data_IF_936689313220
#
_entry.id   IF_936689313220
#
_cell.length_a   1.000
_cell.length_b   1.000
_cell.length_c   1.000
_cell.angle_alpha   90.00
_cell.angle_beta   90.00
_cell.angle_gamma   90.00
#
_symmetry.space_group_name_H-M   'P 1'
#
loop_
_entity.id
_entity.type
_entity.pdbx_description
1 polymer ?
#
# COMPACT_ATOMS: atom_id res chain seq x y z
N UNK A 1 16.80 0.72 -8.78
CA UNK A 1 17.43 1.35 -9.51
C UNK A 1 17.38 2.61 -8.80
N UNK A 2 18.46 3.33 -8.38
CA UNK A 2 18.31 4.52 -7.38
C UNK A 2 17.79 5.75 -8.45
N UNK A 3 17.62 6.81 -8.07
CA UNK A 3 17.03 7.98 -8.32
C UNK A 3 18.26 8.62 -9.13
N UNK A 4 19.78 8.52 -8.84
CA UNK A 4 20.92 9.34 -9.08
C UNK A 4 20.90 8.14 -11.18
N UNK A 5 20.68 7.06 -11.20
CA UNK A 5 21.40 5.87 -12.06
C UNK A 5 20.02 6.31 -13.07
N UNK A 6 18.61 6.67 -12.68
CA UNK A 6 17.73 6.94 -13.76
C UNK A 6 18.09 8.18 -14.15
N UNK A 7 18.36 9.60 -13.46
CA UNK A 7 19.08 10.53 -13.66
C UNK A 7 19.89 10.60 -14.63
N UNK A 8 21.01 9.56 -14.51
CA UNK A 8 22.43 9.11 -15.20
C UNK A 8 21.78 8.95 -16.67
N UNK A 9 20.92 7.67 -16.39
CA UNK A 9 20.34 7.20 -18.02
C UNK A 9 19.21 8.57 -18.90
N UNK A 10 19.01 9.32 -18.01
CA UNK A 10 18.01 10.10 -19.23
C UNK A 10 18.71 10.98 -19.47
N UNK A 11 19.86 11.92 -18.96
CA UNK A 11 20.76 12.45 -19.13
C UNK A 11 21.34 12.08 -21.18
N UNK A 12 21.47 11.14 -20.67
CA UNK A 12 22.36 10.02 -21.93
C UNK A 12 21.40 10.23 -23.01
N UNK A 13 20.27 9.81 -22.54
CA UNK A 13 19.30 9.75 -23.33
C UNK A 13 18.94 11.27 -23.99
N UNK A 14 18.79 12.21 -23.09
CA UNK A 14 18.93 13.45 -23.47
C UNK A 14 20.03 14.06 -25.06
N UNK A 15 21.31 13.46 -24.63
CA UNK A 15 22.27 13.56 -25.89
C UNK A 15 22.00 13.04 -27.09
N UNK A 16 21.46 12.14 -26.56
CA UNK A 16 20.57 11.25 -27.92
C UNK A 16 19.85 11.33 -28.56
N UNK A 17 19.33 12.34 -28.39
CA UNK A 17 17.75 13.11 -28.34
C UNK A 17 16.30 11.97 -28.56
N UNK A 18 17.08 11.11 -27.08
CA UNK A 18 16.24 10.36 -27.58
C UNK A 18 14.53 10.88 -26.62
N UNK A 19 14.56 11.71 -26.09
CA UNK A 19 13.77 12.62 -24.92
C UNK A 19 12.25 13.25 -25.37
N UNK A 20 12.58 13.49 -27.52
CA UNK A 20 11.68 14.63 -28.08
C UNK A 20 9.99 13.57 -28.58
N UNK A 21 10.02 12.64 -27.85
CA UNK A 21 8.79 11.87 -27.76
C UNK A 21 8.65 10.55 -28.53
N UNK A 22 9.41 10.47 -29.64
CA UNK A 22 10.05 8.63 -30.06
C UNK A 22 9.80 7.71 -29.55
N UNK A 23 10.46 8.02 -27.82
CA UNK A 23 10.25 6.82 -26.80
C UNK A 23 9.47 7.00 -25.57
N UNK A 24 9.26 6.10 -24.77
CA UNK A 24 8.68 5.94 -23.76
C UNK A 24 9.84 5.43 -22.21
N UNK A 25 10.38 6.46 -21.36
CA UNK A 25 10.94 5.81 -20.40
C UNK A 25 10.39 5.00 -19.25
N UNK A 26 10.38 4.25 -18.83
CA UNK A 26 9.54 3.59 -17.72
C UNK A 26 11.01 3.42 -16.26
N UNK A 27 10.06 3.63 -15.42
CA UNK A 27 10.80 3.59 -14.25
C UNK A 27 10.36 3.14 -13.35
N UNK A 28 10.73 1.89 -12.07
CA UNK A 28 9.89 1.47 -10.65
C UNK A 28 10.62 1.80 -9.83
N UNK A 29 9.65 2.95 -9.09
CA UNK A 29 9.79 3.10 -8.20
C UNK A 29 9.04 2.58 -7.13
N UNK A 30 8.56 1.46 -6.72
CA UNK A 30 7.22 0.79 -5.94
C UNK A 30 6.99 1.43 -4.40
N UNK A 31 7.63 1.83 -4.14
CA UNK A 31 7.38 2.50 -2.46
C UNK A 31 7.72 3.81 -2.49
N UNK A 32 7.96 4.66 -3.09
CA UNK A 32 8.11 5.99 -3.70
C UNK A 32 9.60 5.96 -2.20
N UNK A 33 10.69 5.47 -1.99
CA UNK A 33 11.81 5.25 -1.39
C UNK A 33 12.52 6.13 -1.92
N UNK A 34 13.07 5.69 -3.26
CA UNK A 34 14.07 5.67 -3.74
C UNK A 34 14.34 6.96 -4.89
N UNK A 35 12.87 7.88 -5.70
CA UNK A 35 12.70 8.79 -5.68
C UNK A 35 12.10 9.61 -4.28
N UNK A 36 12.55 10.02 -3.68
CA UNK A 36 11.82 11.21 -2.64
C UNK A 36 11.47 12.72 -3.43
N UNK A 37 10.13 12.48 -3.42
CA UNK A 37 9.49 13.83 -4.14
C UNK A 37 8.98 13.33 -5.76
N UNK A 38 8.19 12.70 -5.74
CA UNK A 38 7.04 12.66 -6.60
C UNK A 38 6.03 13.56 -6.64
N UNK A 39 6.55 14.58 -5.97
CA UNK A 39 5.77 15.49 -5.77
C UNK A 39 6.69 16.84 -6.41
N UNK A 40 6.90 16.90 -7.18
CA UNK A 40 7.91 18.34 -8.46
C UNK A 40 8.87 18.75 -7.61
N UNK A 41 10.04 18.33 -6.81
CA UNK A 41 11.10 18.54 -6.03
C UNK A 41 11.58 17.28 -5.63
N UNK A 42 12.91 16.98 -6.31
CA UNK A 42 14.19 16.17 -5.60
C UNK A 42 14.38 14.67 -6.64
N UNK A 43 13.75 14.45 -7.77
CA UNK A 43 14.53 13.41 -8.43
C UNK A 43 15.55 13.80 -9.58
N UNK A 44 14.97 15.08 -10.41
CA UNK A 44 15.98 15.33 -11.38
C UNK A 44 16.89 16.35 -10.92
N UNK A 45 16.34 17.70 -9.87
CA UNK A 45 17.30 18.56 -10.01
C UNK A 45 18.11 18.01 -8.38
N UNK A 46 19.53 18.09 -8.66
CA UNK A 46 20.34 17.84 -8.11
C UNK A 46 21.23 19.11 -7.19
N UNK A 47 21.10 20.24 -7.98
CA UNK A 47 21.51 21.87 -7.67
C UNK A 47 22.86 21.85 -8.63
N UNK A 48 23.07 21.15 -9.76
CA UNK A 48 24.41 20.84 -10.54
C UNK A 48 23.66 22.08 -12.16
N UNK A 49 24.66 21.74 -13.06
CA UNK A 49 24.39 22.24 -14.29
C UNK A 49 23.78 21.69 -15.06
N UNK A 50 23.16 20.48 -14.72
CA UNK A 50 22.10 19.45 -15.86
C UNK A 50 21.00 19.55 -15.01
N UNK A 51 20.20 20.42 -14.13
CA UNK A 51 19.34 20.23 -13.82
C UNK A 51 18.11 20.77 -14.33
N UNK A 52 18.17 21.47 -15.42
CA UNK A 52 17.50 21.85 -16.08
C UNK A 52 17.23 21.21 -17.95
N UNK A 53 18.27 20.11 -18.25
CA UNK A 53 17.96 19.04 -18.93
C UNK A 53 17.45 17.95 -18.40
N UNK A 54 18.27 17.70 -17.45
CA UNK A 54 17.58 16.56 -16.65
C UNK A 54 15.58 16.33 -16.57
N UNK A 55 15.45 18.18 -16.24
CA UNK A 55 14.20 18.79 -16.04
C UNK A 55 12.86 18.11 -17.06
N UNK A 56 13.81 18.41 -18.93
CA UNK A 56 13.39 18.60 -19.57
C UNK A 56 13.02 17.02 -20.15
N UNK A 57 14.31 15.93 -19.91
CA UNK A 57 14.67 14.41 -20.64
C UNK A 57 13.30 14.10 -19.45
N UNK A 58 13.08 14.36 -18.38
CA UNK A 58 12.10 13.77 -17.63
C UNK A 58 10.94 14.01 -17.85
N UNK A 59 10.61 14.87 -18.82
CA UNK A 59 8.88 15.20 -19.46
C UNK A 59 8.76 13.84 -20.00
N UNK A 60 9.97 12.62 -20.65
CA UNK A 60 9.34 11.67 -21.21
C UNK A 60 9.65 10.51 -20.33
N UNK A 61 9.67 10.83 -19.22
CA UNK A 61 9.89 9.30 -18.11
C UNK A 61 8.23 8.98 -17.09
N UNK A 62 8.19 7.74 -17.24
CA UNK A 62 7.39 7.88 -16.37
C UNK A 62 7.63 6.97 -15.82
N UNK A 63 7.28 6.96 -14.19
CA UNK A 63 7.56 5.91 -12.89
C UNK A 63 6.05 5.53 -12.25
N UNK A 64 6.30 3.96 -12.43
CA UNK A 64 5.95 3.37 -11.91
C UNK A 64 5.43 3.27 -10.19
N UNK A 65 4.74 2.97 -9.75
CA UNK A 65 4.79 3.42 -8.24
C UNK A 65 3.04 2.16 -7.80
N UNK A 66 2.83 1.82 -6.93
CA UNK A 66 2.20 1.42 -5.95
C UNK A 66 1.43 2.43 -5.90
N UNK A 67 -0.44 2.25 -6.17
CA UNK A 67 -1.21 3.12 -5.83
C UNK A 67 -0.91 3.84 -4.33
N UNK A 68 -1.20 5.51 -3.79
CA UNK A 68 -1.40 5.54 -2.85
C UNK A 68 -2.94 5.65 -2.37
N UNK A 69 -3.15 5.07 -1.16
CA UNK A 69 -4.22 4.77 -0.44
C UNK A 69 -4.31 5.69 0.68
N UNK A 70 -3.45 6.46 1.05
CA UNK A 70 -3.27 7.28 2.00
C UNK A 70 -4.51 8.66 2.21
N UNK A 71 -5.10 9.27 1.11
CA UNK A 71 -6.60 9.48 1.11
C UNK A 71 -8.15 8.70 1.16
N UNK A 72 -7.64 7.31 1.12
CA UNK A 72 -8.88 6.98 1.59
C UNK A 72 -9.54 7.14 2.37
N UNK A 73 -10.97 7.21 2.77
CA UNK A 73 -11.23 6.96 4.04
C UNK A 73 -11.31 6.20 4.64
N UNK A 74 -11.33 5.00 4.52
CA UNK A 74 -11.09 3.84 5.24
C UNK A 74 -9.30 3.65 6.25
N UNK A 75 -8.44 4.15 4.92
CA UNK A 75 -7.34 4.19 5.47
C UNK A 75 -6.70 5.12 6.76
N UNK A 76 -7.41 6.31 6.22
CA UNK A 76 -7.40 7.87 7.05
C UNK A 76 -7.85 6.91 8.79
N UNK A 77 -8.90 6.16 8.52
CA UNK A 77 -9.44 5.79 10.07
C UNK A 77 -8.93 5.18 10.48
N UNK A 78 -8.19 3.88 9.83
CA UNK A 78 -7.50 2.95 10.27
C UNK A 78 -6.28 3.42 10.73
N UNK A 79 -5.44 4.37 10.16
CA UNK A 79 -4.54 5.50 10.76
C UNK A 79 -4.93 6.24 12.22
N UNK A 80 -5.75 7.15 12.13
CA UNK A 80 -6.23 7.34 13.70
C UNK A 80 -6.72 6.69 14.54
N UNK A 81 -7.38 5.12 14.11
CA UNK A 81 -7.51 4.01 15.09
C UNK A 81 -5.92 3.81 15.73
N UNK A 82 -5.15 3.04 14.55
CA UNK A 82 -3.70 2.86 15.29
C UNK A 82 -3.34 4.15 16.40
N UNK A 83 -3.19 4.92 15.84
CA UNK A 83 -2.75 6.34 17.01
C UNK A 83 -3.26 6.25 17.94
N UNK A 84 -4.92 6.48 18.08
CA UNK A 84 -5.91 6.18 19.20
C UNK A 84 -5.11 4.92 20.24
N UNK A 85 -5.32 3.63 19.46
CA UNK A 85 -4.59 2.67 20.58
C UNK A 85 -3.34 2.76 20.86
N UNK A 86 -2.13 3.13 20.51
CA UNK A 86 -1.18 4.02 21.24
C UNK A 86 -1.35 4.62 21.80
N UNK A 87 -1.86 5.31 22.61
CA UNK A 87 -2.18 5.68 23.90
C UNK A 87 -2.86 5.01 24.90
N UNK A 88 -3.37 3.46 24.72
CA UNK A 88 -3.52 2.53 25.06
C UNK A 88 -2.51 1.71 25.80
N UNK A 89 -1.51 1.68 25.62
CA UNK A 89 -0.29 0.87 25.47
C UNK A 89 0.16 1.04 26.93
N UNK A 90 0.58 0.26 27.76
CA UNK A 90 0.91 0.61 29.09
C UNK A 90 2.79 1.12 28.63
N UNK A 91 3.05 1.64 30.10
CA UNK A 91 4.05 2.76 30.17
C UNK A 91 5.46 1.93 30.36
N UNK A 92 5.53 0.75 29.99
CA UNK A 92 6.50 -0.22 29.57
C UNK A 92 6.95 -0.17 28.04
N UNK A 93 5.76 0.05 27.09
CA UNK A 93 5.54 0.03 25.70
C UNK A 93 6.35 1.28 25.49
N UNK A 94 7.20 1.96 25.74
CA UNK A 94 7.57 3.45 25.51
C UNK A 94 7.55 3.61 24.10
N UNK A 95 8.68 2.42 23.61
CA UNK A 95 9.22 2.25 21.95
C UNK A 95 7.64 2.20 20.95
N UNK A 96 6.81 0.94 21.81
CA UNK A 96 5.42 1.37 20.77
C UNK A 96 4.81 2.23 20.86
N UNK A 97 4.72 3.34 22.07
CA UNK A 97 3.99 4.40 21.89
C UNK A 97 4.73 5.34 21.09
N UNK A 98 6.11 5.36 21.44
CA UNK A 98 7.01 6.47 20.04
C UNK A 98 6.80 6.67 18.92
N UNK A 99 6.60 4.93 18.33
CA UNK A 99 6.41 4.77 17.26
C UNK A 99 5.17 5.32 16.45
N UNK A 100 3.84 5.73 17.40
CA UNK A 100 2.50 5.78 16.73
C UNK A 100 2.36 7.19 17.21
N UNK A 101 3.21 7.85 18.14
CA UNK A 101 3.32 9.28 18.41
C UNK A 101 3.64 10.23 17.29
N UNK A 102 3.31 11.30 16.65
CA UNK A 102 3.96 12.39 16.21
C UNK A 102 3.48 12.10 14.90
N UNK A 103 3.84 12.54 13.78
CA UNK A 103 4.08 12.32 11.93
C UNK A 103 3.83 11.08 11.79
N UNK A 104 3.17 9.98 12.51
CA UNK A 104 3.34 8.67 12.71
C UNK A 104 2.14 8.63 10.73
N UNK A 105 2.87 8.16 9.75
CA UNK A 105 2.28 7.69 8.50
C UNK A 105 1.84 6.68 8.36
N UNK A 106 0.70 5.23 8.48
CA UNK A 106 0.79 4.22 8.09
C UNK A 106 1.35 3.65 6.71
N UNK A 107 2.01 2.82 6.75
CA UNK A 107 2.83 2.67 6.01
C UNK A 107 2.29 1.32 5.26
N UNK A 108 2.66 1.35 3.26
CA UNK A 108 2.05 0.51 2.79
C UNK A 108 2.12 -0.74 3.51
N UNK A 109 3.33 -1.26 3.97
CA UNK A 109 3.27 -2.66 4.44
C UNK A 109 2.72 -2.81 5.49
N UNK A 110 2.39 -1.94 6.41
CA UNK A 110 1.52 -2.09 7.24
C UNK A 110 0.17 -2.35 7.29
N UNK A 111 -0.11 -1.50 6.33
CA UNK A 111 -1.24 -1.60 5.98
C UNK A 111 -1.89 -2.34 5.29
N UNK A 112 -1.16 -3.39 4.50
CA UNK A 112 -1.40 -4.39 3.78
C UNK A 112 -1.21 -5.69 4.64
N UNK A 113 -0.11 -5.57 5.82
CA UNK A 113 0.23 -6.73 7.03
C UNK A 113 -1.31 -6.56 8.10
N UNK A 114 -1.88 -5.87 8.10
CA UNK A 114 -3.41 -5.13 8.26
C UNK A 114 -4.69 -5.51 7.80
N UNK A 115 -4.45 -5.83 6.67
CA UNK A 115 -5.23 -6.86 5.59
C UNK A 115 -5.48 -7.87 5.67
N UNK A 116 -4.00 -8.50 5.59
CA UNK A 116 -3.41 -10.13 5.87
C UNK A 116 -4.59 -10.74 7.19
N UNK A 117 -3.82 -10.01 8.10
CA UNK A 117 -4.72 -10.68 9.26
C UNK A 117 -5.99 -10.30 9.14
N UNK A 118 -7.19 -9.02 8.60
CA UNK A 118 -8.61 -9.33 8.24
C UNK A 118 -9.10 -10.66 7.46
N UNK A 119 -8.38 -11.00 6.21
CA UNK A 119 -8.62 -11.88 6.03
C UNK A 119 -8.48 -13.25 6.14
N UNK A 120 -7.07 -13.66 7.06
CA UNK A 120 -6.93 -14.81 7.70
C UNK A 120 -8.31 -14.99 8.71
N UNK A 121 -8.71 -13.59 9.62
CA UNK A 121 -9.45 -13.23 10.43
C UNK A 121 -11.57 -14.22 9.61
N UNK A 122 -11.62 -13.43 8.54
CA UNK A 122 -12.75 -13.72 7.51
C UNK A 122 -12.69 -15.21 7.30
N UNK A 123 -11.49 -15.81 6.74
CA UNK A 123 -11.28 -17.21 6.20
C UNK A 123 -11.24 -18.06 7.24
N UNK A 124 -10.85 -17.68 8.57
CA UNK A 124 -11.46 -18.88 9.64
C UNK A 124 -13.06 -18.61 10.39
N UNK A 125 -13.76 -17.60 9.95
CA UNK A 125 -15.19 -17.14 10.06
C UNK A 125 -15.54 -18.27 9.17
N UNK A 126 -15.79 -18.14 7.89
CA UNK A 126 -16.27 -19.08 6.91
C UNK A 126 -15.84 -20.17 6.89
N UNK A 127 -14.68 -20.74 7.20
CA UNK A 127 -14.28 -22.37 7.91
C UNK A 127 -14.90 -22.81 8.90
N UNK A 128 -14.69 -21.78 9.77
CA UNK A 128 -16.14 -22.51 11.19
C UNK A 128 -17.83 -22.76 10.58
N UNK A 129 -18.21 -21.45 10.22
CA UNK A 129 -19.82 -21.73 9.45
C UNK A 129 -20.04 -22.57 8.43
N UNK A 130 -18.60 -23.24 7.73
CA UNK A 130 -18.80 -24.33 6.93
C UNK A 130 -18.73 -25.89 7.84
N UNK A 131 -18.07 -25.36 9.15
CA UNK A 131 -17.63 -26.61 9.74
C UNK A 131 -18.93 -27.28 10.84
N UNK A 132 -20.43 -26.72 10.64
CA UNK A 132 -21.42 -27.05 11.29
C UNK A 132 -21.76 -28.77 12.37
N UNK A 133 -20.62 -29.37 11.89
CA UNK A 133 -20.71 -31.01 12.54
C UNK A 133 -19.54 -31.60 13.58
N UNK A 134 -18.41 -30.86 13.22
CA UNK A 134 -16.87 -31.04 13.69
C UNK A 134 -16.34 -30.91 14.76
N UNK A 135 -15.73 -31.67 15.73
CA UNK A 135 -14.65 -31.49 16.71
C UNK A 135 -13.78 -29.72 16.38
N UNK A 136 -13.75 -29.46 15.35
CA UNK A 136 -13.15 -28.44 14.75
C UNK A 136 -14.16 -26.72 15.15
N UNK A 137 -15.19 -27.20 15.15
CA UNK A 137 -16.24 -26.08 15.05
C UNK A 137 -16.14 -25.89 16.77
N UNK A 138 -15.92 -27.04 17.56
CA UNK A 138 -16.20 -26.59 19.21
C UNK A 138 -14.63 -26.21 19.66
N UNK A 139 -13.24 -26.23 19.36
CA UNK A 139 -12.20 -25.72 19.62
C UNK A 139 -12.57 -24.32 19.06
N UNK A 140 -12.73 -24.16 17.77
CA UNK A 140 -13.13 -22.50 17.72
C UNK A 140 -14.18 -21.55 18.18
N UNK A 141 -14.69 -21.76 19.34
CA UNK A 141 -15.67 -21.47 19.95
C UNK A 141 -15.50 -20.30 21.02
N UNK A 142 -14.36 -20.26 21.11
CA UNK A 142 -13.69 -18.76 21.92
C UNK A 142 -13.17 -17.52 21.10
N UNK A 143 -14.25 -17.24 20.16
CA UNK A 143 -13.59 -15.79 19.82
C UNK A 143 -12.81 -14.98 20.42
N UNK A 144 -11.16 -14.47 19.64
CA UNK A 144 -10.88 -13.23 20.42
C UNK A 144 -11.94 -12.12 20.77
N UNK A 145 -12.01 -11.53 21.49
CA UNK A 145 -12.50 -10.20 21.74
C UNK A 145 -11.97 -9.55 20.58
N UNK A 146 -12.90 -9.12 19.79
CA UNK A 146 -12.72 -8.27 18.45
C UNK A 146 -13.40 -6.58 18.85
N UNK A 147 -12.91 -5.81 18.96
CA UNK A 147 -12.96 -4.13 18.83
C UNK A 147 -14.44 -4.34 17.95
N UNK A 148 -15.16 -3.10 18.38
CA UNK A 148 -16.37 -3.09 17.32
C UNK A 148 -16.19 -2.74 16.10
N UNK A 149 -14.82 -1.84 15.49
CA UNK A 149 -14.16 -1.64 14.29
C UNK A 149 -14.13 -2.91 13.51
N UNK A 150 -12.65 -3.73 14.47
CA UNK A 150 -12.94 -5.12 13.33
C UNK A 150 -14.00 -6.00 13.06
N UNK A 151 -15.07 -6.07 14.15
CA UNK A 151 -16.14 -6.60 13.92
C UNK A 151 -16.95 -5.84 12.50
N UNK A 152 -17.27 -4.34 12.43
CA UNK A 152 -17.73 -3.95 11.53
C UNK A 152 -17.11 -3.90 10.10
N UNK A 153 -15.50 -4.14 10.27
CA UNK A 153 -15.11 -4.23 8.91
C UNK A 153 -15.05 -6.24 8.75
N UNK A 154 -15.19 -6.86 9.24
CA UNK A 154 -15.45 -8.32 8.88
C UNK A 154 -16.52 -8.68 8.78
N UNK A 155 -17.81 -8.08 8.99
CA UNK A 155 -19.46 -8.17 8.10
C UNK A 155 -19.53 -7.78 6.70
N UNK A 156 -18.47 -6.41 6.60
CA UNK A 156 -18.66 -5.70 5.50
C UNK A 156 -17.21 -6.07 4.42
N UNK A 157 -16.44 -7.11 3.90
CA UNK A 157 -15.08 -7.19 3.31
C UNK A 157 -14.71 -5.92 2.53
N UNK A 158 -15.67 -5.33 1.66
CA UNK A 158 -15.73 -4.37 0.83
C UNK A 158 -14.70 -3.11 1.63
N UNK A 159 -14.72 -2.78 3.09
CA UNK A 159 -14.18 -2.10 3.75
C UNK A 159 -12.79 -2.52 4.15
N UNK A 160 -12.33 -3.92 3.65
CA UNK A 160 -10.70 -3.97 3.64
C UNK A 160 -10.21 -3.36 2.64
N UNK A 161 -9.15 -2.66 2.87
CA UNK A 161 -8.33 -1.34 2.27
C UNK A 161 -7.86 -2.25 1.07
N UNK A 162 -7.44 -3.08 0.36
CA UNK A 162 -7.53 -3.80 -1.16
C UNK A 162 -8.78 -4.70 -0.92
N UNK A 163 -10.18 -4.71 -0.09
CA UNK A 163 -11.44 -5.15 -0.81
C UNK A 163 -11.72 -5.46 -1.63
N UNK A 164 -11.96 -4.08 -2.44
CA UNK A 164 -12.37 -4.31 -3.79
C UNK A 164 -11.43 -4.73 -4.65
N UNK A 165 -10.54 -4.14 -4.72
CA UNK A 165 -9.04 -4.83 -5.63
C UNK A 165 -9.20 -6.34 -5.55
N UNK A 166 -9.21 -6.88 -4.78
CA UNK A 166 -9.45 -8.37 -4.68
C UNK A 166 -10.32 -9.00 -4.67
N UNK A 167 -11.55 -8.54 -4.29
CA UNK A 167 -13.09 -9.48 -4.59
C UNK A 167 -13.50 -8.95 -6.00
N UNK A 168 -13.49 -7.91 -6.82
CA UNK A 168 -13.55 -7.44 -8.38
C UNK A 168 -12.77 -8.22 -8.61
N UNK A 169 -11.68 -8.24 -8.71
CA UNK A 169 -10.19 -9.16 -9.29
C UNK A 169 -10.79 -10.86 -9.11
N UNK A 170 -11.32 -11.32 -7.97
CA UNK A 170 -11.81 -12.56 -8.07
C UNK A 170 -12.76 -12.95 -9.12
N UNK A 171 -14.22 -11.68 -9.06
CA UNK A 171 -15.30 -12.19 -9.63
C UNK A 171 -15.21 -11.76 -11.27
N UNK A 172 -13.97 -10.92 -11.57
CA UNK A 172 -13.16 -10.81 -13.21
C UNK A 172 -13.09 -12.26 -13.57
N UNK A 173 -11.71 -12.94 -12.37
CA UNK A 173 -11.27 -14.66 -12.89
C UNK A 173 -12.38 -15.54 -13.46
N UNK A 174 -13.66 -15.42 -12.03
CA UNK A 174 -14.59 -16.66 -12.38
C UNK A 174 -15.60 -16.30 -13.94
N UNK A 175 -15.59 -15.39 -14.14
CA UNK A 175 -16.31 -14.74 -15.71
C UNK A 175 -15.54 -15.59 -16.64
N UNK A 176 -14.24 -15.68 -16.48
CA UNK A 176 -12.80 -16.31 -17.71
C UNK A 176 -13.41 -17.35 -17.31
N UNK A 177 -13.04 -17.96 -16.25
CA UNK A 177 -13.54 -19.56 -16.44
C UNK A 177 -14.51 -19.98 -16.17
N UNK A 178 -15.55 -19.32 -16.94
CA UNK A 178 -17.49 -19.25 -17.58
C UNK A 178 -17.46 -19.70 -18.52
N UNK A 179 -16.44 -19.27 -19.34
CA UNK A 179 -16.10 -18.71 -21.05
C UNK A 179 -15.58 -20.10 -21.65
N UNK A 180 -14.70 -20.76 -20.76
CA UNK A 180 -13.79 -21.54 -21.58
C UNK A 180 -14.28 -22.81 -21.16
#
# INVERSE_FOLDING_TARGET
MSGAEVRKMMLIAADLKMVSGDYAFFTLDVLKTDLPGIGLAGSWKQGDADDAKAKDAYRSLFVITLEEKSTYPDYIKLEANAQRLATTFPQADQNAKAFFTGNYKLTYFAAAYYDCVMYAALAYRFAKAASKNTVLAQAMDSPPQYTSYVKDRLDNPATFLWGDTILNGIVRLSMFLSII
#
